data_IF_213283569770
#
_entry.id   IF_213283569770
#
_cell.length_a   1.000
_cell.length_b   1.000
_cell.length_c   1.000
_cell.angle_alpha   90.00
_cell.angle_beta   90.00
_cell.angle_gamma   90.00
#
_symmetry.space_group_name_H-M   'P 1'
#
loop_
_entity.id
_entity.type
_entity.pdbx_description
1 polymer ?
#
# COMPACT_ATOMS: atom_id res chain seq x y z
N UNK A 1 20.09 -0.05 -2.69
CA UNK A 1 19.66 0.19 -4.28
C UNK A 1 18.70 -0.53 -4.47
N UNK A 2 17.53 0.56 -5.05
CA UNK A 2 16.42 -0.36 -5.67
C UNK A 2 16.98 -2.26 -6.61
N UNK A 3 15.96 -2.64 -6.58
CA UNK A 3 16.22 -3.96 -7.34
C UNK A 3 16.29 -3.77 -8.81
N UNK A 4 16.22 -3.03 -9.75
CA UNK A 4 16.12 -2.41 -10.82
C UNK A 4 17.50 -1.66 -11.27
N UNK A 5 18.07 -1.40 -9.73
CA UNK A 5 19.22 -0.38 -10.20
C UNK A 5 19.50 0.71 -10.76
N UNK A 6 18.06 1.55 -11.38
CA UNK A 6 17.33 2.34 -12.33
C UNK A 6 17.32 3.94 -11.27
N UNK A 7 18.40 4.78 -11.51
CA UNK A 7 18.11 6.36 -10.66
C UNK A 7 16.79 6.76 -10.92
N UNK A 8 15.75 7.16 -10.17
CA UNK A 8 14.45 7.53 -10.74
C UNK A 8 14.52 9.38 -11.35
N UNK A 9 15.85 9.78 -11.38
CA UNK A 9 16.39 10.17 -12.74
C UNK A 9 16.36 10.39 -14.05
N UNK A 10 16.66 9.23 -14.71
CA UNK A 10 16.89 8.66 -15.70
C UNK A 10 15.56 8.34 -16.44
N UNK A 11 14.79 7.33 -15.28
CA UNK A 11 13.30 7.13 -15.47
C UNK A 11 12.61 8.54 -16.12
N UNK A 12 12.78 9.36 -15.15
CA UNK A 12 11.87 10.78 -15.51
C UNK A 12 12.25 11.52 -16.76
N UNK A 13 13.43 10.95 -17.29
CA UNK A 13 13.98 11.55 -18.44
C UNK A 13 13.73 10.94 -19.41
N UNK A 14 13.35 9.48 -19.19
CA UNK A 14 12.92 8.45 -20.59
C UNK A 14 11.71 8.21 -20.43
N UNK A 15 10.48 8.85 -19.56
CA UNK A 15 9.44 8.84 -19.61
C UNK A 15 8.60 8.70 -20.65
N UNK A 16 8.77 9.97 -21.41
CA UNK A 16 7.98 9.81 -22.87
C UNK A 16 8.22 8.62 -23.69
N UNK A 17 9.32 8.65 -24.08
CA UNK A 17 9.60 6.99 -24.77
C UNK A 17 9.30 6.03 -24.12
N UNK A 18 9.08 5.61 -22.66
CA UNK A 18 8.78 4.57 -21.95
C UNK A 18 7.32 4.51 -21.71
N UNK A 19 6.79 5.98 -22.21
CA UNK A 19 5.01 5.32 -21.84
C UNK A 19 4.38 4.53 -22.60
N UNK A 20 4.57 4.67 -23.86
CA UNK A 20 3.75 3.93 -24.71
C UNK A 20 4.10 2.21 -23.92
N UNK A 21 5.34 1.84 -24.03
CA UNK A 21 5.42 0.52 -23.85
C UNK A 21 5.23 -0.26 -22.36
N UNK A 22 5.72 0.60 -21.26
CA UNK A 22 4.71 0.80 -20.35
C UNK A 22 3.04 0.77 -20.26
N UNK A 23 2.62 1.68 -21.07
CA UNK A 23 1.30 1.38 -20.91
C UNK A 23 0.70 0.05 -21.61
N UNK A 24 1.37 -0.56 -22.46
CA UNK A 24 0.66 -2.06 -22.98
C UNK A 24 1.46 -2.93 -21.86
N UNK A 25 2.32 -3.00 -21.44
CA UNK A 25 2.21 -3.79 -19.76
C UNK A 25 2.00 -3.52 -19.14
N UNK A 26 1.22 -2.51 -18.36
CA UNK A 26 0.07 -2.23 -17.20
C UNK A 26 -0.93 -2.80 -17.85
N UNK A 27 -1.15 -2.54 -18.60
CA UNK A 27 -3.05 -2.88 -19.43
C UNK A 27 -3.01 -4.74 -19.43
N UNK A 28 -1.74 -5.57 -19.72
CA UNK A 28 -1.65 -6.81 -19.90
C UNK A 28 -1.37 -7.39 -18.50
N UNK A 29 -0.83 -6.43 -17.80
CA UNK A 29 -0.57 -7.34 -16.40
C UNK A 29 -1.99 -7.08 -15.67
N UNK A 30 -2.77 -5.82 -16.08
CA UNK A 30 -4.35 -5.73 -15.14
C UNK A 30 -5.11 -7.05 -15.51
N UNK A 31 -5.14 -6.95 -16.92
CA UNK A 31 -5.57 -8.12 -17.61
C UNK A 31 -5.47 -9.75 -17.00
N UNK A 32 -4.10 -9.84 -16.69
CA UNK A 32 -3.87 -11.05 -16.86
C UNK A 32 -4.02 -11.58 -14.82
N UNK A 33 -3.50 -9.95 -14.74
CA UNK A 33 -3.49 -10.53 -13.07
C UNK A 33 -1.69 -10.63 -12.65
N UNK A 34 -1.19 -10.73 -13.57
CA UNK A 34 0.35 -11.52 -14.04
C UNK A 34 1.05 -9.77 -13.30
N UNK A 35 1.90 -10.30 -12.45
CA UNK A 35 2.95 -9.34 -12.41
C UNK A 35 4.20 -9.32 -12.71
N UNK A 36 5.30 -8.59 -13.52
CA UNK A 36 6.49 -8.67 -13.74
C UNK A 36 7.54 -9.17 -12.45
N UNK A 37 8.29 -10.05 -12.44
CA UNK A 37 8.86 -10.43 -11.78
C UNK A 37 9.76 -9.13 -10.57
N UNK A 38 10.35 -8.53 -11.70
CA UNK A 38 11.55 -7.31 -11.25
C UNK A 38 10.42 -6.40 -10.05
N UNK A 39 9.19 -6.13 -10.28
CA UNK A 39 8.02 -5.80 -9.70
C UNK A 39 7.66 -6.07 -8.22
N UNK A 40 8.22 -7.56 -7.96
CA UNK A 40 7.59 -8.41 -7.12
C UNK A 40 8.70 -8.28 -6.48
N UNK A 41 10.00 -7.94 -6.71
CA UNK A 41 11.36 -7.93 -6.07
C UNK A 41 10.98 -6.45 -4.93
N UNK A 42 11.47 -6.59 -3.66
CA UNK A 42 12.01 -5.65 -3.19
C UNK A 42 13.39 -5.58 -2.48
N UNK A 43 14.39 -3.96 -2.17
CA UNK A 43 15.13 -4.34 -1.23
C UNK A 43 15.27 -3.86 -0.26
N UNK A 44 15.16 -4.42 1.21
CA UNK A 44 14.66 -4.17 2.46
C UNK A 44 15.88 -3.21 2.93
N UNK A 45 15.83 -1.96 3.42
CA UNK A 45 16.77 -1.28 4.08
C UNK A 45 16.40 -0.49 5.37
N UNK A 46 17.52 -1.05 6.30
CA UNK A 46 16.77 -0.29 8.19
C UNK A 46 16.57 1.11 7.62
N UNK A 47 15.97 1.49 8.25
CA UNK A 47 15.92 3.07 8.68
C UNK A 47 15.80 3.58 9.70
N UNK A 48 16.88 4.25 10.57
CA UNK A 48 16.89 4.58 12.32
C UNK A 48 15.69 5.29 12.31
N UNK A 49 14.86 5.04 13.60
CA UNK A 49 14.15 5.81 13.78
C UNK A 49 14.25 6.68 15.11
N UNK A 50 14.95 6.21 16.41
CA UNK A 50 15.19 6.92 17.45
C UNK A 50 15.73 5.91 19.16
N UNK A 51 16.43 6.58 19.68
CA UNK A 51 17.09 5.56 20.54
C UNK A 51 18.58 5.65 20.10
N UNK A 52 19.01 4.14 21.20
CA UNK A 52 20.49 4.18 20.82
C UNK A 52 20.35 3.04 19.50
N UNK A 53 21.94 3.57 18.89
CA UNK A 53 21.82 2.76 17.44
C UNK A 53 22.28 1.59 16.89
N UNK A 54 22.46 1.08 18.39
CA UNK A 54 23.10 -0.65 18.69
C UNK A 54 21.48 -1.40 18.95
N UNK A 55 20.65 -0.73 18.82
CA UNK A 55 19.57 -1.54 19.12
C UNK A 55 18.39 -1.57 17.79
N UNK A 56 19.10 -3.29 17.40
CA UNK A 56 18.06 -3.36 16.27
C UNK A 56 16.39 -3.08 15.93
N UNK A 57 15.84 -3.00 17.51
CA UNK A 57 14.44 -2.27 17.47
C UNK A 57 14.29 -1.29 17.30
N UNK A 58 15.38 -0.34 17.39
CA UNK A 58 15.05 0.91 16.79
C UNK A 58 15.31 1.45 15.35
N UNK A 59 15.24 0.72 14.27
CA UNK A 59 15.41 0.49 12.98
C UNK A 59 14.25 0.40 12.31
N UNK A 60 13.57 0.86 11.31
CA UNK A 60 12.28 0.25 10.72
C UNK A 60 12.84 -0.01 9.26
N UNK A 61 12.44 -1.46 8.73
CA UNK A 61 12.87 -2.06 7.48
C UNK A 61 11.62 -1.46 6.72
N UNK A 62 12.44 -0.84 5.61
CA UNK A 62 11.77 -0.24 4.26
C UNK A 62 11.86 -0.69 2.78
N UNK A 63 10.90 -1.11 2.68
CA UNK A 63 11.37 -2.36 1.11
C UNK A 63 11.04 -1.40 0.00
N UNK A 64 12.35 -1.03 -0.72
CA UNK A 64 12.42 -0.46 -2.03
C UNK A 64 12.43 -0.99 -3.21
N UNK A 65 11.11 -0.82 -3.34
CA UNK A 65 10.53 -1.91 -4.88
C UNK A 65 11.03 -0.64 -6.03
N UNK A 66 10.83 -1.39 -7.38
CA UNK A 66 10.94 -0.80 -8.68
C UNK A 66 9.76 0.82 -8.60
N UNK A 67 10.52 1.62 -9.22
CA UNK A 67 10.01 2.48 -9.28
C UNK A 67 8.47 2.58 -10.48
N UNK A 68 8.53 1.48 -11.91
CA UNK A 68 7.73 1.21 -12.04
C UNK A 68 6.87 0.47 -11.81
N UNK A 69 6.65 -0.42 -10.85
CA UNK A 69 5.99 -0.88 -9.76
C UNK A 69 5.44 -0.14 -9.22
N UNK A 70 5.75 0.56 -8.71
CA UNK A 70 5.41 1.87 -7.85
C UNK A 70 4.06 2.48 -8.60
N UNK A 71 4.39 3.32 -9.80
CA UNK A 71 3.68 3.66 -10.49
C UNK A 71 2.11 3.14 -10.88
N UNK A 72 2.18 0.87 -10.85
CA UNK A 72 1.53 0.85 -11.59
C UNK A 72 0.38 0.52 -10.00
N UNK A 73 0.96 0.57 -8.92
CA UNK A 73 0.53 0.61 -7.30
C UNK A 73 0.05 1.40 -7.49
N UNK A 74 0.34 2.72 -7.65
CA UNK A 74 -0.84 3.87 -7.44
C UNK A 74 -1.93 4.24 -8.13
N UNK A 75 -1.86 3.68 -9.73
CA UNK A 75 -3.08 3.60 -10.65
C UNK A 75 -3.89 2.46 -9.77
N UNK A 76 -3.45 0.86 -9.34
CA UNK A 76 -4.31 0.23 -8.72
C UNK A 76 -5.08 1.13 -7.65
N UNK A 77 -4.03 1.61 -6.95
CA UNK A 77 -4.69 2.28 -5.29
C UNK A 77 -5.65 3.32 -5.85
N UNK A 78 -5.87 4.10 -6.92
CA UNK A 78 -6.54 5.08 -7.34
C UNK A 78 -7.81 4.24 -7.56
N UNK A 79 -7.81 3.24 -8.35
CA UNK A 79 -9.12 2.55 -8.52
C UNK A 79 -9.91 2.09 -7.44
N UNK A 80 -9.21 1.37 -6.58
CA UNK A 80 -9.13 0.49 -5.53
C UNK A 80 -10.07 1.59 -4.56
N UNK A 81 -9.54 3.16 -4.17
CA UNK A 81 -10.20 4.16 -3.19
C UNK A 81 -11.52 4.80 -4.35
N UNK A 82 -11.34 4.82 -5.50
CA UNK A 82 -12.10 4.97 -6.35
C UNK A 82 -13.77 4.31 -5.73
N UNK A 83 -13.75 3.37 -5.98
CA UNK A 83 -14.36 2.31 -5.70
C UNK A 83 -15.21 1.90 -4.53
N UNK A 84 -14.05 2.24 -3.11
CA UNK A 84 -14.76 2.48 -1.84
C UNK A 84 -15.07 3.65 -1.69
N UNK A 85 -14.98 4.56 -2.24
CA UNK A 85 -16.13 6.22 -2.30
C UNK A 85 -16.84 5.77 -2.55
N UNK A 86 -16.93 5.26 -3.78
CA UNK A 86 -18.40 5.36 -5.04
C UNK A 86 -19.54 4.05 -3.79
N UNK A 87 -19.16 3.14 -3.85
CA UNK A 87 -19.26 2.24 -2.39
C UNK A 87 -19.92 2.41 -0.79
N UNK A 88 -18.91 3.35 -0.45
CA UNK A 88 -19.65 3.66 1.63
C UNK A 88 -18.74 2.72 2.23
N UNK A 89 -17.52 2.06 1.50
CA UNK A 89 -17.41 0.74 2.00
C UNK A 89 -16.66 1.04 3.68
N UNK A 90 -16.02 2.12 3.90
CA UNK A 90 -15.47 3.03 5.02
C UNK A 90 -15.83 4.25 5.60
N UNK A 91 -15.85 3.54 6.64
CA UNK A 91 -16.93 4.78 8.24
C UNK A 91 -16.25 6.46 7.78
N UNK A 92 -17.27 7.05 8.31
CA UNK A 92 -16.97 8.60 7.62
C UNK A 92 -16.03 8.72 8.99
N UNK A 93 -15.72 8.22 9.94
CA UNK A 93 -14.81 8.41 10.76
C UNK A 93 -13.10 7.91 10.69
N UNK A 94 -13.15 7.29 9.59
CA UNK A 94 -12.04 6.78 9.41
C UNK A 94 -11.21 7.53 8.32
N UNK A 95 -9.84 8.25 9.04
CA UNK A 95 -9.09 9.50 8.68
C UNK A 95 -8.14 9.40 8.18
N UNK A 96 -7.15 8.39 8.55
CA UNK A 96 -5.93 7.96 8.37
C UNK A 96 -6.53 7.37 6.79
N UNK A 97 -5.30 7.51 6.36
CA UNK A 97 -5.18 7.05 4.46
C UNK A 97 -6.58 7.96 3.40
N UNK A 98 -7.40 8.20 4.22
CA UNK A 98 -8.45 9.08 3.46
C UNK A 98 -8.19 10.59 2.48
N UNK A 99 -8.19 10.39 1.37
CA UNK A 99 -8.05 11.66 0.12
C UNK A 99 -8.87 12.74 1.23
N UNK A 100 -8.15 13.98 0.96
CA UNK A 100 -9.22 15.13 2.03
C UNK A 100 -9.12 14.70 3.62
N UNK A 101 -8.33 14.11 3.99
CA UNK A 101 -8.80 13.91 5.91
C UNK A 101 -7.03 13.82 6.52
N UNK A 102 -7.40 14.50 7.68
CA UNK A 102 -5.91 14.65 8.33
C UNK A 102 -5.51 14.00 9.61
N UNK A 103 -5.11 14.55 10.25
CA UNK A 103 -4.80 14.16 11.88
C UNK A 103 -5.93 15.53 12.02
N UNK A 104 -5.56 16.64 11.89
CA UNK A 104 -6.18 18.07 12.19
C UNK A 104 -8.04 17.84 12.51
N UNK A 105 -8.13 17.40 10.60
CA UNK A 105 -9.49 17.04 10.92
C UNK A 105 -10.16 16.24 11.63
N UNK A 106 -9.12 14.97 11.91
CA UNK A 106 -9.62 13.72 13.07
C UNK A 106 -10.04 14.37 14.10
N UNK A 107 -8.97 15.26 14.84
CA UNK A 107 -9.10 15.78 16.14
C UNK A 107 -10.63 16.83 16.23
N UNK A 108 -10.27 17.37 15.25
CA UNK A 108 -11.72 18.40 15.15
C UNK A 108 -13.05 17.57 15.35
N UNK A 109 -13.02 16.69 14.71
CA UNK A 109 -14.32 15.44 14.30
C UNK A 109 -14.42 15.05 16.01
N UNK A 110 -13.42 14.66 16.68
CA UNK A 110 -13.14 14.07 17.43
C UNK A 110 -13.80 14.97 18.96
N UNK A 111 -13.43 16.27 18.65
CA UNK A 111 -13.41 17.14 19.73
C UNK A 111 -15.12 18.33 20.03
N UNK A 112 -15.68 18.26 18.37
CA UNK A 112 -16.85 18.21 18.33
C UNK A 112 -18.06 17.29 18.91
N UNK A 113 -17.39 16.04 18.64
CA UNK A 113 -18.44 14.84 19.40
C UNK A 113 -18.76 14.58 21.23
N UNK A 114 -17.22 15.21 21.70
CA UNK A 114 -16.92 14.88 23.03
C UNK A 114 -17.40 16.69 24.18
N UNK A 115 -17.20 17.07 23.30
CA UNK A 115 -17.64 18.78 24.15
C UNK A 115 -18.91 19.17 24.50
N UNK A 116 -19.82 17.90 23.71
CA UNK A 116 -21.44 18.25 24.66
C UNK A 116 -21.79 17.40 25.44
N UNK A 117 -20.79 16.74 25.91
CA UNK A 117 -21.12 14.99 26.72
C UNK A 117 -19.90 14.82 27.82
N UNK A 118 -20.50 14.00 28.79
CA UNK A 118 -19.49 14.08 30.25
C UNK A 118 -19.03 12.23 29.19
N UNK A 119 -17.75 12.23 28.85
CA UNK A 119 -17.65 10.96 28.30
C UNK A 119 -16.20 10.39 28.48
N UNK A 120 -15.95 9.05 28.40
CA UNK A 120 -14.43 8.54 28.89
C UNK A 120 -14.39 7.91 27.87
N UNK A 121 -12.78 8.41 27.85
CA UNK A 121 -12.20 8.23 26.49
C UNK A 121 -11.22 7.02 26.32
N UNK A 122 -11.42 5.49 25.70
CA UNK A 122 -10.26 4.59 25.29
C UNK A 122 -9.43 4.23 24.36
N UNK A 123 -8.02 5.41 24.29
CA UNK A 123 -7.00 4.56 23.10
C UNK A 123 -6.89 3.29 23.29
N UNK A 124 -7.37 2.57 22.12
CA UNK A 124 -6.84 1.52 21.88
C UNK A 124 -5.10 1.73 20.85
N UNK A 125 -4.36 0.54 20.59
CA UNK A 125 -2.91 0.96 19.94
C UNK A 125 -2.33 -0.29 19.68
N UNK A 126 -2.37 -1.05 18.29
CA UNK A 126 -2.02 -2.08 18.29
C UNK A 126 -0.35 -2.06 17.73
N UNK A 127 0.28 -3.12 18.03
CA UNK A 127 1.78 -3.22 17.85
C UNK A 127 1.89 -3.54 16.45
N UNK A 128 3.07 -3.17 16.16
CA UNK A 128 3.52 -3.51 14.93
C UNK A 128 2.26 -3.84 13.58
N UNK A 129 1.89 -2.90 13.55
CA UNK A 129 0.02 -3.21 12.50
C UNK A 129 0.67 -4.28 11.19
N UNK A 130 1.80 -3.84 10.61
CA UNK A 130 1.99 -4.29 9.10
C UNK A 130 2.75 -5.51 9.30
N UNK A 131 3.09 -6.10 10.50
CA UNK A 131 3.73 -6.92 10.80
C UNK A 131 2.95 -8.04 11.35
N UNK A 132 2.00 -8.02 11.77
CA UNK A 132 1.03 -8.98 12.61
C UNK A 132 -0.13 -9.42 11.68
N UNK A 133 -0.54 -8.99 10.11
CA UNK A 133 -1.46 -9.16 9.60
C UNK A 133 -1.03 -10.87 8.94
N UNK A 134 -1.63 -11.64 8.87
CA UNK A 134 -1.54 -13.07 8.56
C UNK A 134 -1.40 -13.53 7.03
N UNK A 135 -0.36 -13.65 6.81
CA UNK A 135 0.12 -13.88 5.10
C UNK A 135 -0.84 -15.06 5.01
N UNK A 136 -2.48 -15.51 4.77
CA UNK A 136 -2.59 -16.55 4.61
C UNK A 136 -2.40 -16.80 3.00
N UNK A 137 -2.23 -18.30 2.97
CA UNK A 137 -1.90 -18.95 1.31
C UNK A 137 -2.90 -18.54 0.37
N UNK A 138 -2.01 -18.53 -0.94
CA UNK A 138 -2.94 -18.13 -2.08
C UNK A 138 -3.62 -19.45 -2.68
N UNK A 139 -5.07 -19.06 -1.97
CA UNK A 139 -5.82 -20.92 -2.29
C UNK A 139 -7.52 -20.31 -2.19
N UNK A 140 -8.07 -19.35 -1.21
CA UNK A 140 -9.41 -19.87 -0.72
C UNK A 140 -9.85 -18.44 -0.15
N UNK A 141 -9.55 -17.51 -0.14
CA UNK A 141 -10.52 -16.41 0.54
C UNK A 141 -10.15 -15.00 0.32
N UNK A 142 -9.36 -14.51 -1.19
CA UNK A 142 -9.08 -13.41 -1.54
C UNK A 142 -10.70 -13.03 -2.29
N UNK A 143 -11.32 -13.62 -2.19
CA UNK A 143 -12.83 -13.35 -2.35
C UNK A 143 -13.88 -12.85 -1.32
N UNK A 144 -13.74 -13.32 -0.12
CA UNK A 144 -14.25 -13.05 1.32
C UNK A 144 -14.17 -12.04 1.67
N UNK A 145 -12.58 -11.21 1.25
CA UNK A 145 -12.67 -10.25 1.62
C UNK A 145 -13.25 -8.70 1.02
N UNK A 146 -12.98 -9.11 -0.25
CA UNK A 146 -13.72 -8.74 -0.95
C UNK A 146 -15.00 -8.66 -1.40
N UNK A 147 -15.94 -9.64 -0.72
CA UNK A 147 -17.00 -9.76 -1.04
C UNK A 147 -17.95 -8.73 -1.32
N UNK A 148 -17.73 -7.29 -0.99
CA UNK A 148 -18.23 -6.63 -1.41
C UNK A 148 -17.53 -5.45 -2.88
N UNK A 149 -16.56 -6.59 -3.01
CA UNK A 149 -15.70 -5.79 -4.44
C UNK A 149 -15.92 -6.38 -5.76
N UNK A 150 -16.39 -5.93 -7.01
CA UNK A 150 -17.52 -6.65 -8.01
C UNK A 150 -16.20 -7.64 -8.31
N UNK A 151 -16.84 -9.13 -8.25
CA UNK A 151 -15.58 -10.31 -8.49
C UNK A 151 -14.67 -10.29 -9.69
N UNK A 152 -14.74 -9.69 -10.65
CA UNK A 152 -13.84 -9.42 -11.70
C UNK A 152 -12.51 -8.33 -11.02
N UNK A 153 -12.65 -7.37 -10.13
CA UNK A 153 -11.62 -6.18 -9.72
C UNK A 153 -10.77 -7.25 -8.50
N UNK A 154 -11.79 -8.14 -7.60
CA UNK A 154 -10.70 -8.87 -6.53
C UNK A 154 -10.24 -9.69 -7.02
N UNK A 155 -10.19 -10.53 -8.17
CA UNK A 155 -9.58 -11.72 -9.02
C UNK A 155 -8.27 -11.13 -9.74
N UNK A 156 -8.21 -9.99 -9.97
CA UNK A 156 -7.66 -8.98 -10.30
C UNK A 156 -6.55 -8.81 -9.75
N UNK A 157 -6.56 -7.82 -8.65
CA UNK A 157 -6.15 -7.88 -7.26
C UNK A 157 -5.05 -8.68 -6.63
N UNK A 158 -5.68 -9.81 -6.87
CA UNK A 158 -5.17 -11.11 -6.02
C UNK A 158 -3.82 -11.02 -6.05
N UNK A 159 -3.22 -11.07 -7.31
CA UNK A 159 -1.77 -11.01 -8.27
C UNK A 159 -0.89 -9.58 -7.88
N UNK A 160 -1.54 -8.47 -7.61
CA UNK A 160 -0.98 -7.61 -6.70
C UNK A 160 -0.72 -7.34 -5.31
N UNK A 161 -1.88 -8.27 -4.89
CA UNK A 161 -1.53 -8.20 -3.33
C UNK A 161 -0.82 -9.31 -2.58
N UNK A 162 -0.29 -10.32 -3.54
CA UNK A 162 0.32 -11.12 -3.46
C UNK A 162 2.09 -10.77 -2.37
N UNK A 163 2.55 -12.01 -1.45
CA UNK A 163 4.09 -11.31 -0.91
C UNK A 163 4.99 -11.08 -2.49
N UNK A 164 5.80 -9.60 -1.86
CA UNK A 164 6.79 -9.49 -2.38
C UNK A 164 7.95 -10.49 -1.76
N UNK A 165 8.77 -10.67 -3.06
CA UNK A 165 10.10 -11.39 -2.69
C UNK A 165 11.16 -10.46 -2.24
N UNK A 166 11.94 -10.92 -1.12
CA UNK A 166 13.19 -9.93 -0.95
C UNK A 166 14.24 -10.63 -2.24
N UNK A 167 14.34 -9.48 -2.75
CA UNK A 167 15.69 -9.62 -3.78
C UNK A 167 17.04 -10.15 -2.79
N UNK A 168 18.00 -11.51 -3.14
CA UNK A 168 19.05 -11.92 -2.47
C UNK A 168 20.63 -10.63 -3.16
N UNK A 169 20.83 -9.91 -2.17
CA UNK A 169 21.79 -9.10 -2.84
C UNK A 169 22.60 -10.14 -2.29
N UNK A 170 23.80 -10.31 -3.47
CA UNK A 170 25.16 -10.28 -3.29
C UNK A 170 25.83 -9.28 -3.06
#
# INVERSE_FOLDING_TARGET
MRPDRIHPRVERKLAEVLTKPLSIIYQQSWLTGEVPVNWKLANVSPIYKKGCKEDLGNYRPVSLTSVLGKVMEQIILSAIMQHVQDNQVIRPSQHRFMKGRSYLTNLISFYDKVTCLVVDVVFLGFSKTFDTFPQHSPGETGCSWFGHVNSSLGKKLAGWLGPKSCGEGS
#
